data_IF_206248263324
#
_entry.id   IF_206248263324
#
_cell.length_a   1.000
_cell.length_b   1.000
_cell.length_c   1.000
_cell.angle_alpha   90.00
_cell.angle_beta   90.00
_cell.angle_gamma   90.00
#
_symmetry.space_group_name_H-M   'P 1'
#
loop_
_entity.id
_entity.type
_entity.pdbx_description
1 polymer ?
#
# COMPACT_ATOMS: atom_id res chain seq x y z
N UNK A 1 -8.09 -3.62 6.67
CA UNK A 1 -6.29 -4.35 6.89
C UNK A 1 -6.50 -4.11 5.65
N UNK A 2 -4.91 -3.28 5.72
CA UNK A 2 -4.30 -3.41 3.72
C UNK A 2 -3.46 -4.27 3.81
N UNK A 3 -3.15 -4.73 2.22
CA UNK A 3 -1.88 -6.17 1.91
C UNK A 3 -1.53 -5.34 0.55
N UNK A 4 -0.05 -4.96 1.44
CA UNK A 4 0.72 -4.20 0.02
C UNK A 4 1.51 -5.50 -0.55
N UNK A 5 2.00 -5.77 -1.76
CA UNK A 5 2.69 -6.68 -2.25
C UNK A 5 3.52 -5.27 -3.44
N UNK A 6 4.75 -5.84 -2.81
CA UNK A 6 5.97 -4.39 -3.08
C UNK A 6 6.99 -5.17 -4.29
N UNK A 7 7.43 -4.27 -4.95
CA UNK A 7 8.81 -4.95 -6.13
C UNK A 7 9.97 -5.48 -4.81
N UNK A 8 9.83 -6.69 -5.39
CA UNK A 8 11.67 -6.87 -4.67
C UNK A 8 11.86 -7.15 -3.29
N UNK A 9 10.52 -6.50 -2.41
CA UNK A 9 10.37 -6.64 -1.02
C UNK A 9 11.04 -8.14 -0.21
N UNK A 10 11.51 -8.26 1.01
CA UNK A 10 11.34 -9.37 1.59
C UNK A 10 11.03 -9.00 3.17
N UNK A 11 9.59 -9.24 3.47
CA UNK A 11 8.74 -10.27 2.78
C UNK A 11 7.92 -9.55 1.35
N UNK A 12 7.97 -10.93 0.48
CA UNK A 12 6.58 -10.13 -0.83
C UNK A 12 5.47 -9.88 0.02
N UNK A 13 5.21 -9.99 0.70
CA UNK A 13 3.83 -9.24 1.14
C UNK A 13 3.75 -8.66 2.36
N UNK A 14 3.55 -7.57 2.50
CA UNK A 14 3.71 -6.70 3.88
C UNK A 14 1.82 -6.47 4.04
N UNK A 15 1.82 -6.88 5.37
CA UNK A 15 -0.04 -6.29 5.91
C UNK A 15 -0.38 -6.00 7.11
N UNK A 16 -0.97 -4.52 7.42
CA UNK A 16 -1.57 -4.12 8.24
C UNK A 16 -1.74 -4.46 9.35
N UNK A 17 -1.83 -4.07 10.83
CA UNK A 17 -2.94 -4.17 11.61
C UNK A 17 -4.70 -4.07 10.41
N UNK A 18 -5.61 -4.61 11.26
CA UNK A 18 -6.89 -4.52 11.13
C UNK A 18 -7.39 -3.23 12.03
N UNK A 19 -8.23 -2.18 11.34
CA UNK A 19 -8.62 -1.17 12.24
C UNK A 19 -9.90 -1.31 12.29
N UNK A 20 -11.20 -1.46 12.68
CA UNK A 20 -12.67 -1.37 12.64
C UNK A 20 -12.74 0.22 12.32
N UNK A 21 -12.92 0.52 10.89
CA UNK A 21 -13.20 1.48 10.49
C UNK A 21 -13.82 1.93 8.96
N UNK A 22 -14.26 2.92 8.85
CA UNK A 22 -14.72 3.37 6.88
C UNK A 22 -13.44 4.07 6.64
N UNK A 23 -12.68 4.62 7.32
CA UNK A 23 -11.80 5.95 7.20
C UNK A 23 -10.38 5.22 7.69
N UNK A 24 -10.13 3.96 7.94
CA UNK A 24 -8.99 3.61 8.85
C UNK A 24 -7.45 4.02 8.39
N UNK A 25 -6.86 4.34 9.83
CA UNK A 25 -5.31 4.89 9.40
C UNK A 25 -4.28 3.52 9.95
N UNK A 26 -4.07 2.99 8.94
CA UNK A 26 -2.56 2.44 9.28
C UNK A 26 -1.50 2.65 9.42
N UNK A 27 -0.42 1.87 10.85
CA UNK A 27 0.43 2.54 10.90
C UNK A 27 1.59 1.30 11.29
N UNK A 28 1.12 0.37 10.65
CA UNK A 28 1.90 -1.11 10.67
C UNK A 28 1.63 -1.38 9.16
N UNK A 29 2.51 -2.40 8.30
CA UNK A 29 2.57 -3.06 7.01
C UNK A 29 3.99 -1.64 6.85
N UNK A 30 3.72 -1.62 5.38
CA UNK A 30 4.46 -0.95 4.40
C UNK A 30 5.37 -1.51 3.41
N UNK A 31 6.06 -1.03 2.58
CA UNK A 31 7.12 -1.42 1.49
C UNK A 31 8.16 -0.71 1.73
N UNK A 32 9.23 -1.71 2.12
CA UNK A 32 10.89 -1.33 2.42
C UNK A 32 11.20 -1.80 1.36
N UNK A 33 11.80 -1.12 0.18
CA UNK A 33 12.38 -1.32 -1.15
C UNK A 33 13.28 -0.16 -1.61
N UNK A 34 13.90 -0.63 -2.80
CA UNK A 34 14.88 0.66 -3.47
C UNK A 34 14.07 1.50 -4.34
N UNK A 35 13.95 2.65 -4.65
CA UNK A 35 13.51 3.70 -5.10
C UNK A 35 13.90 3.09 -6.59
N UNK A 36 14.57 2.28 -7.16
CA UNK A 36 14.59 2.14 -8.58
C UNK A 36 13.98 1.05 -8.36
N UNK A 37 13.26 -0.04 -7.31
CA UNK A 37 12.39 -1.13 -7.41
C UNK A 37 10.85 -0.15 -7.85
N UNK A 38 10.72 0.52 -6.50
CA UNK A 38 9.59 1.20 -7.02
C UNK A 38 9.01 1.69 -8.17
N UNK A 39 10.15 2.54 -9.01
CA UNK A 39 10.07 3.03 -10.16
C UNK A 39 9.54 1.94 -11.37
N UNK A 40 10.50 0.70 -11.36
CA UNK A 40 10.51 0.10 -12.33
C UNK A 40 9.24 -1.10 -12.31
N UNK A 41 8.65 -1.05 -10.99
CA UNK A 41 7.65 -2.33 -11.28
C UNK A 41 6.24 -1.25 -10.35
N UNK A 42 5.01 -1.88 -10.59
CA UNK A 42 3.96 -1.39 -9.79
C UNK A 42 3.86 -2.23 -8.26
N UNK A 43 3.70 -1.54 -7.40
CA UNK A 43 3.35 -2.01 -6.08
C UNK A 43 1.78 -2.12 -6.14
N UNK A 44 1.33 -3.33 -5.74
CA UNK A 44 -0.15 -4.17 -5.85
C UNK A 44 -0.82 -3.66 -4.31
N UNK A 45 -2.15 -3.33 -4.06
CA UNK A 45 -2.30 -3.34 -2.58
C UNK A 45 -3.94 -4.11 -2.99
N UNK A 46 -4.27 -4.66 -1.82
CA UNK A 46 -5.45 -5.48 -1.70
C UNK A 46 -5.85 -4.58 -0.24
N UNK A 47 -7.48 -4.11 -0.13
CA UNK A 47 -8.06 -3.79 0.78
C UNK A 47 -8.98 -4.74 1.60
N UNK A 48 -9.09 -5.06 2.91
CA UNK A 48 -9.14 -6.52 3.09
C UNK A 48 -10.42 -5.85 4.28
N UNK A 49 -11.50 -6.60 4.27
CA UNK A 49 -12.25 -6.51 5.70
C UNK A 49 -11.92 -7.85 6.01
N UNK A 50 -11.53 -8.16 7.57
CA UNK A 50 -11.02 -8.99 7.97
C UNK A 50 -12.27 -10.12 8.61
N UNK A 51 -12.42 -10.82 8.55
CA UNK A 51 -13.76 -11.89 9.32
C UNK A 51 -12.97 -13.24 10.28
N UNK A 52 -13.67 -13.32 11.03
CA UNK A 52 -13.38 -14.63 11.82
C UNK A 52 -13.02 -16.04 11.03
N UNK A 53 -13.76 -16.68 9.63
CA UNK A 53 -13.40 -17.82 8.72
C UNK A 53 -12.55 -17.06 7.62
N UNK A 54 -13.17 -16.07 7.02
CA UNK A 54 -12.63 -15.61 5.74
C UNK A 54 -12.85 -13.86 5.44
N UNK A 55 -11.64 -13.29 4.94
CA UNK A 55 -11.26 -12.13 5.15
C UNK A 55 -12.23 -11.89 3.48
N UNK A 56 -13.01 -10.79 3.61
CA UNK A 56 -13.66 -10.14 2.37
C UNK A 56 -12.78 -8.95 1.41
N UNK A 57 -12.63 -9.49 0.38
CA UNK A 57 -11.91 -8.24 -0.65
C UNK A 57 -12.66 -7.24 -0.82
N UNK A 58 -12.60 -6.10 -0.04
CA UNK A 58 -13.27 -4.98 -0.69
C UNK A 58 -12.81 -4.44 -1.87
N UNK A 59 -11.61 -4.03 -1.86
CA UNK A 59 -10.91 -3.36 -3.29
C UNK A 59 -9.32 -3.63 -3.43
N UNK A 60 -8.73 -4.02 -5.07
CA UNK A 60 -7.63 -4.46 -4.86
C UNK A 60 -7.17 -2.89 -5.95
N UNK A 61 -5.89 -2.78 -6.40
CA UNK A 61 -5.42 -2.09 -7.55
C UNK A 61 -3.83 -2.46 -7.55
N UNK A 62 -3.28 -1.82 -8.62
CA UNK A 62 -1.80 -1.56 -8.72
C UNK A 62 -1.93 0.16 -9.18
N UNK A 63 -0.36 0.25 -8.28
CA UNK A 63 0.30 1.54 -8.74
C UNK A 63 1.70 1.37 -9.09
N UNK A 64 2.08 2.16 -10.14
CA UNK A 64 3.38 2.31 -10.50
C UNK A 64 3.97 3.60 -10.02
N UNK A 65 4.47 3.57 -9.08
CA UNK A 65 5.02 5.05 -8.60
C UNK A 65 6.10 6.01 -9.60
N UNK A 66 6.19 7.17 -9.56
CA UNK A 66 7.08 7.79 -10.51
C UNK A 66 7.82 8.80 -9.41
N UNK A 67 8.56 8.62 -10.19
CA UNK A 67 9.68 10.21 -9.14
C UNK A 67 9.17 11.36 -8.82
N UNK A 68 8.23 11.88 -9.49
CA UNK A 68 7.68 12.93 -8.71
C UNK A 68 6.73 12.67 -7.86
N UNK A 69 5.89 11.43 -7.37
CA UNK A 69 5.68 10.52 -6.17
C UNK A 69 6.60 10.21 -4.38
N UNK A 70 8.46 9.91 -5.36
CA UNK A 70 8.81 10.15 -4.12
C UNK A 70 9.24 11.59 -3.57
N UNK A 71 9.25 12.32 -4.89
CA UNK A 71 9.32 14.30 -4.21
C UNK A 71 8.30 14.52 -3.87
N UNK A 72 7.40 13.98 -3.62
CA UNK A 72 6.23 14.93 -3.06
C UNK A 72 5.94 13.80 -1.77
N UNK A 73 6.35 12.60 -1.31
CA UNK A 73 6.33 11.73 -0.25
C UNK A 73 4.97 11.95 0.21
N UNK A 74 3.62 11.66 -0.53
CA UNK A 74 2.56 11.81 -0.71
C UNK A 74 2.04 10.98 -1.79
N UNK A 75 1.39 10.54 -2.19
CA UNK A 75 0.10 9.88 -3.45
C UNK A 75 -1.41 9.41 -2.56
N UNK A 76 -2.23 10.40 -3.25
CA UNK A 76 -3.78 9.44 -3.12
C UNK A 76 -4.10 9.01 -4.16
N UNK A 77 -4.43 8.31 -4.10
CA UNK A 77 -5.13 7.10 -5.47
C UNK A 77 -6.89 6.97 -5.07
N UNK A 78 -7.63 7.69 -6.51
CA UNK A 78 -8.41 7.01 -6.50
C UNK A 78 -9.18 5.83 -7.16
N UNK A 79 -9.51 4.77 -6.00
CA UNK A 79 -9.74 3.63 -6.69
C UNK A 79 -10.98 3.10 -7.38
N UNK A 80 -11.98 3.05 -6.43
CA UNK A 80 -13.28 2.49 -7.39
C UNK A 80 -14.48 3.02 -6.68
N UNK A 81 -15.59 3.17 -6.65
CA UNK A 81 -17.13 3.54 -6.11
C UNK A 81 -16.86 2.64 -4.25
N UNK A 82 -16.49 1.32 -4.20
CA UNK A 82 -16.23 0.69 -2.61
C UNK A 82 -15.29 1.38 -2.31
N UNK A 83 -13.93 1.80 -2.81
CA UNK A 83 -12.89 2.31 -1.96
C UNK A 83 -12.45 3.57 -2.63
N UNK A 84 -12.81 4.62 -1.91
CA UNK A 84 -13.10 6.03 -2.39
C UNK A 84 -11.75 6.32 -2.82
N UNK A 85 -10.73 6.68 -1.57
CA UNK A 85 -9.53 6.93 -2.34
C UNK A 85 -8.72 6.14 -0.91
N UNK A 86 -7.04 5.78 -1.62
CA UNK A 86 -6.19 5.31 -0.55
C UNK A 86 -5.02 6.29 -0.64
N UNK A 87 -4.59 6.75 0.52
CA UNK A 87 -3.32 7.48 0.82
C UNK A 87 -2.17 6.76 1.24
N UNK A 88 -1.09 6.97 -0.07
CA UNK A 88 0.37 6.18 0.34
C UNK A 88 1.19 7.56 0.93
N UNK A 89 1.95 7.52 1.88
CA UNK A 89 2.75 7.93 2.64
C UNK A 89 4.26 7.70 2.75
N UNK A 90 5.37 8.24 1.86
CA UNK A 90 6.56 7.93 1.11
C UNK A 90 7.55 8.74 1.79
N UNK A 91 8.33 7.78 2.38
CA UNK A 91 10.15 7.93 3.35
C UNK A 91 10.91 7.92 2.53
N UNK A 92 11.53 8.77 2.03
CA UNK A 92 12.79 8.27 1.78
C UNK A 92 14.18 8.34 2.69
N UNK A 93 14.91 7.74 2.80
CA UNK A 93 16.10 7.44 3.81
C UNK A 93 17.34 6.38 2.50
N UNK A 94 18.68 6.36 3.46
CA UNK A 94 19.55 6.02 2.76
C UNK A 94 19.74 4.99 3.62
N UNK A 95 20.07 3.74 2.93
CA UNK A 95 19.99 2.60 3.27
C UNK A 95 21.62 2.34 3.83
N UNK A 96 21.59 1.93 4.81
CA UNK A 96 23.14 1.84 5.52
C UNK A 96 24.02 0.85 5.12
#
# INVERSE_FOLDING_TARGET
MIELICPNAQPAVSRSEEIESFTPNWTTGGCDVLSTDLLSMPVQFNVLDVDVIVDDKVASAQYQFTQADIERGVVELTVSNTLTSVVFQLTTYYAE
#
